data_IF_125814923447
#
_entry.id   IF_125814923447
#
_cell.length_a   1.000
_cell.length_b   1.000
_cell.length_c   1.000
_cell.angle_alpha   90.00
_cell.angle_beta   90.00
_cell.angle_gamma   90.00
#
_symmetry.space_group_name_H-M   'P 1'
#
loop_
_entity.id
_entity.type
_entity.pdbx_description
1 polymer ?
#
# COMPACT_ATOMS: atom_id res chain seq x y z
N UNK A 1 -23.93 11.88 -25.65
CA UNK A 1 -23.75 11.63 -24.00
C UNK A 1 -23.14 12.70 -23.37
N UNK A 2 -23.76 13.16 -22.78
CA UNK A 2 -23.27 14.28 -21.68
C UNK A 2 -21.91 14.32 -21.12
N UNK A 3 -20.88 15.29 -21.56
CA UNK A 3 -19.07 15.34 -20.25
C UNK A 3 -19.44 15.65 -19.09
N UNK A 4 -18.58 15.39 -18.20
CA UNK A 4 -18.34 15.18 -17.04
C UNK A 4 -17.47 16.40 -17.00
N UNK A 5 -18.04 17.45 -16.40
CA UNK A 5 -17.34 18.73 -16.17
C UNK A 5 -17.02 19.59 -14.94
N UNK A 6 -18.21 19.16 -14.00
CA UNK A 6 -18.08 19.32 -12.51
C UNK A 6 -17.13 18.98 -11.71
N UNK A 7 -15.95 19.94 -10.79
CA UNK A 7 -14.41 18.76 -10.26
C UNK A 7 -15.47 18.12 -9.56
N UNK A 8 -16.76 18.32 -8.92
CA UNK A 8 -16.64 16.85 -7.78
C UNK A 8 -17.20 15.91 -8.64
N UNK A 9 -17.88 15.83 -9.65
CA UNK A 9 -18.45 14.57 -10.39
C UNK A 9 -16.98 13.66 -10.74
N UNK A 10 -16.15 15.00 -11.16
CA UNK A 10 -14.87 14.24 -11.70
C UNK A 10 -14.17 13.45 -10.20
N UNK A 11 -14.33 14.19 -9.44
CA UNK A 11 -13.31 13.51 -8.35
C UNK A 11 -14.09 12.17 -8.17
N UNK A 12 -15.87 12.50 -7.92
CA UNK A 12 -16.39 11.10 -7.57
C UNK A 12 -15.94 9.93 -8.94
N UNK A 13 -16.00 9.95 -9.57
CA UNK A 13 -15.36 8.96 -10.82
C UNK A 13 -14.29 8.65 -10.28
N UNK A 14 -13.37 9.47 -10.57
CA UNK A 14 -11.61 8.81 -9.54
C UNK A 14 -11.70 8.28 -8.52
N UNK A 15 -12.38 8.72 -7.68
CA UNK A 15 -12.58 7.94 -6.07
C UNK A 15 -13.58 6.79 -6.72
N UNK A 16 -14.01 6.65 -7.23
CA UNK A 16 -14.67 4.85 -7.56
C UNK A 16 -13.73 3.99 -8.33
N UNK A 17 -13.54 4.67 -9.38
CA UNK A 17 -12.03 4.08 -9.71
C UNK A 17 -11.16 3.27 -9.10
N UNK A 18 -10.08 4.49 -7.89
CA UNK A 18 -9.77 3.77 -6.54
C UNK A 18 -10.07 2.99 -5.86
N UNK A 19 -11.46 3.05 -5.82
CA UNK A 19 -11.59 2.20 -5.39
C UNK A 19 -12.07 0.59 -5.68
N UNK A 20 -12.45 0.79 -7.19
CA UNK A 20 -12.09 -0.60 -7.98
C UNK A 20 -10.78 -1.14 -7.72
N UNK A 21 -9.92 -0.25 -8.19
CA UNK A 21 -8.62 -0.30 -8.08
C UNK A 21 -7.94 -1.54 -7.38
N UNK A 22 -8.02 -0.67 -6.00
CA UNK A 22 -7.69 -1.13 -4.76
C UNK A 22 -8.64 -2.81 -4.14
N UNK A 23 -9.89 -2.80 -4.81
CA UNK A 23 -10.66 -3.89 -4.38
C UNK A 23 -9.99 -4.92 -5.08
N UNK A 24 -9.97 -4.62 -6.79
CA UNK A 24 -9.44 -6.05 -7.32
C UNK A 24 -8.32 -6.44 -6.75
N UNK A 25 -7.12 -5.26 -6.35
CA UNK A 25 -5.83 -5.49 -6.45
C UNK A 25 -5.70 -6.52 -4.66
N UNK A 26 -6.79 -6.20 -3.72
CA UNK A 26 -6.93 -7.35 -2.70
C UNK A 26 -7.61 -8.68 -2.74
N UNK A 27 -8.64 -8.44 -3.68
CA UNK A 27 -9.60 -9.67 -4.21
C UNK A 27 -8.86 -11.18 -3.93
N UNK A 28 -7.60 -11.28 -4.54
CA UNK A 28 -7.00 -12.58 -4.96
C UNK A 28 -6.52 -13.02 -3.90
N UNK A 29 -5.83 -12.45 -2.51
CA UNK A 29 -5.45 -13.13 -1.57
C UNK A 29 -6.40 -13.99 -0.25
N UNK A 30 -7.81 -13.46 -0.40
CA UNK A 30 -8.55 -14.42 0.04
C UNK A 30 -9.04 -15.51 -0.05
N UNK A 31 -8.94 -16.00 -1.86
CA UNK A 31 -9.14 -16.95 -2.33
C UNK A 31 -7.85 -17.68 -2.88
N UNK A 32 -6.81 -17.47 -2.34
CA UNK A 32 -5.22 -18.46 -2.25
C UNK A 32 -5.34 -20.10 -2.15
N UNK A 33 -6.82 -20.75 -1.00
CA UNK A 33 -7.30 -21.60 -0.66
C UNK A 33 -8.12 -22.09 -1.69
N UNK A 34 -8.66 -21.43 -2.41
CA UNK A 34 -9.61 -22.11 -3.56
C UNK A 34 -8.65 -22.08 -4.96
N UNK A 35 -7.81 -21.10 -4.80
CA UNK A 35 -6.77 -21.55 -5.69
C UNK A 35 -5.83 -22.89 -5.85
N UNK A 36 -5.46 -22.71 -4.74
CA UNK A 36 -4.56 -23.67 -4.23
C UNK A 36 -5.42 -25.22 -4.93
N UNK A 37 -6.56 -25.60 -4.28
CA UNK A 37 -6.92 -26.44 -4.92
C UNK A 37 -7.77 -26.91 -5.84
N UNK A 38 -7.92 -26.09 -6.52
CA UNK A 38 -8.32 -25.81 -8.31
C UNK A 38 -7.15 -26.48 -9.27
N UNK A 39 -5.66 -25.68 -9.02
CA UNK A 39 -4.36 -25.44 -9.70
C UNK A 39 -3.69 -26.56 -8.86
N UNK A 40 -3.39 -26.90 -7.88
CA UNK A 40 -2.68 -27.78 -7.35
C UNK A 40 -1.32 -26.75 -6.70
N UNK A 41 -1.70 -25.62 -6.47
CA UNK A 41 -0.31 -24.67 -5.98
C UNK A 41 0.26 -25.11 -5.24
N UNK A 42 1.75 -24.65 -4.81
CA UNK A 42 2.14 -24.79 -3.95
C UNK A 42 1.90 -23.12 -3.41
N UNK A 43 2.64 -23.05 -2.19
CA UNK A 43 1.92 -21.74 -1.42
C UNK A 43 3.16 -20.93 -1.83
N UNK A 44 4.77 -21.29 -2.64
CA UNK A 44 5.44 -19.84 -3.42
C UNK A 44 4.92 -19.43 -4.32
N UNK A 45 3.99 -20.67 -5.42
CA UNK A 45 3.19 -20.09 -6.35
C UNK A 45 2.03 -19.01 -6.28
N UNK A 46 1.46 -19.60 -5.45
CA UNK A 46 0.38 -18.41 -4.59
C UNK A 46 1.08 -17.28 -4.03
N UNK A 47 2.11 -17.29 -3.37
CA UNK A 47 2.78 -15.90 -3.34
C UNK A 47 3.21 -15.20 -4.37
N UNK A 48 3.87 -15.80 -5.82
CA UNK A 48 3.98 -15.02 -7.10
C UNK A 48 2.80 -14.42 -7.54
N UNK A 49 1.85 -15.27 -7.48
CA UNK A 49 0.22 -14.41 -8.06
C UNK A 49 0.99 -12.65 -7.35
N UNK A 50 1.00 -12.33 -5.82
CA UNK A 50 0.96 -10.81 -5.72
C UNK A 50 2.44 -10.35 -6.26
N UNK A 51 3.39 -10.75 -6.20
CA UNK A 51 4.64 -10.58 -6.79
C UNK A 51 4.81 -9.92 -7.88
N UNK A 52 4.67 -11.48 -8.83
CA UNK A 52 4.28 -10.70 -10.46
C UNK A 52 3.74 -9.58 -10.64
N UNK A 53 2.12 -9.47 -10.29
CA UNK A 53 1.70 -8.03 -10.37
C UNK A 53 2.33 -7.03 -9.68
N UNK A 54 3.00 -7.29 -8.55
CA UNK A 54 3.79 -5.80 -7.85
C UNK A 54 4.90 -5.18 -8.51
N UNK A 55 5.44 -6.45 -9.45
CA UNK A 55 6.88 -6.55 -10.35
C UNK A 55 6.46 -5.66 -11.02
N UNK A 56 5.56 -5.92 -12.11
CA UNK A 56 4.80 -5.59 -13.62
C UNK A 56 4.10 -3.75 -13.07
N UNK A 57 4.18 -3.59 -12.30
CA UNK A 57 2.85 -2.15 -11.58
C UNK A 57 4.10 -1.69 -11.89
N UNK A 58 5.13 -2.13 -10.94
CA UNK A 58 6.04 -0.73 -10.40
C UNK A 58 6.67 -0.37 -11.42
N UNK A 59 7.35 -1.80 -12.44
CA UNK A 59 7.79 -1.37 -13.68
C UNK A 59 7.21 -0.58 -14.77
N UNK A 60 6.11 -0.85 -15.08
CA UNK A 60 5.30 0.30 -15.73
C UNK A 60 4.55 1.75 -15.36
N UNK A 61 4.73 2.02 -13.93
CA UNK A 61 4.33 3.18 -13.04
C UNK A 61 5.00 4.40 -14.07
N UNK A 62 6.43 4.37 -13.80
CA UNK A 62 7.23 5.08 -14.59
C UNK A 62 6.59 5.62 -15.74
N UNK A 63 7.12 4.50 -16.88
CA UNK A 63 6.72 4.79 -18.13
C UNK A 63 5.57 5.48 -18.53
N UNK A 64 4.15 5.14 -17.63
CA UNK A 64 2.70 5.35 -18.29
C UNK A 64 2.32 6.51 -17.39
N UNK A 65 3.77 6.85 -15.96
CA UNK A 65 3.48 8.03 -15.42
C UNK A 65 3.83 9.39 -16.63
N UNK A 66 4.99 9.09 -17.23
CA UNK A 66 5.78 10.07 -18.19
C UNK A 66 4.45 10.10 -19.59
N UNK A 67 3.71 9.30 -19.95
CA UNK A 67 2.86 9.19 -21.10
C UNK A 67 1.62 10.15 -20.62
N UNK A 68 1.63 9.69 -19.14
CA UNK A 68 0.36 10.41 -19.05
C UNK A 68 0.19 11.84 -18.62
N UNK A 69 1.53 12.68 -18.96
CA UNK A 69 2.36 13.68 -18.85
C UNK A 69 2.26 14.60 -20.13
N UNK A 70 2.45 13.90 -20.75
CA UNK A 70 2.68 13.62 -22.73
C UNK A 70 1.17 13.74 -23.46
N UNK A 71 -0.17 12.87 -23.02
CA UNK A 71 -1.45 12.61 -23.58
C UNK A 71 -2.08 13.39 -22.93
N UNK A 72 -3.74 12.78 -23.41
CA UNK A 72 -4.78 13.31 -22.37
C UNK A 72 -4.96 12.01 -21.65
N UNK A 73 -5.22 12.50 -19.95
CA UNK A 73 -4.96 11.65 -19.21
C UNK A 73 -6.36 11.30 -19.23
N UNK A 74 -7.51 12.11 -19.19
CA UNK A 74 -8.46 10.78 -19.23
C UNK A 74 -8.86 9.55 -20.25
N UNK A 75 -7.93 9.64 -21.37
CA UNK A 75 -8.04 8.58 -22.25
C UNK A 75 -6.82 7.30 -21.71
N UNK A 76 -5.61 7.73 -21.12
CA UNK A 76 -4.81 7.04 -20.42
C UNK A 76 -5.48 6.12 -19.22
N UNK A 77 -6.41 6.89 -18.09
CA UNK A 77 -7.06 6.35 -17.13
C UNK A 77 -8.39 5.53 -17.73
N UNK A 78 -8.92 6.02 -18.95
CA UNK A 78 -10.12 5.16 -19.22
C UNK A 78 -9.48 3.58 -20.06
N UNK A 79 -8.12 4.17 -20.82
CA UNK A 79 -7.19 2.63 -21.36
C UNK A 79 -6.75 1.89 -20.17
N UNK A 80 -6.25 2.04 -19.08
CA UNK A 80 -5.96 1.62 -18.00
C UNK A 80 -7.41 0.90 -17.29
N UNK A 81 -7.96 1.59 -17.45
CA UNK A 81 -9.27 0.96 -16.63
C UNK A 81 -9.64 -0.13 -17.45
N UNK A 82 -9.70 -0.32 -18.75
CA UNK A 82 -10.13 -1.15 -19.59
C UNK A 82 -9.59 -2.57 -19.24
N UNK A 83 -7.92 -2.37 -19.58
CA UNK A 83 -7.38 -3.34 -19.57
C UNK A 83 -6.89 -4.07 -18.60
N UNK A 84 -7.44 -3.59 -17.30
CA UNK A 84 -6.92 -4.00 -16.27
C UNK A 84 -8.75 -4.97 -15.94
N UNK A 85 -9.54 -4.17 -16.37
CA UNK A 85 -10.87 -4.66 -15.58
C UNK A 85 -10.98 -6.10 -16.42
N UNK A 86 -10.61 -5.69 -18.44
CA UNK A 86 -10.78 -6.63 -18.68
C UNK A 86 -10.30 -8.37 -18.30
N UNK A 87 -8.39 -7.76 -17.62
CA UNK A 87 -8.04 -9.00 -17.41
C UNK A 87 -8.27 -9.65 -16.56
N UNK A 88 -8.94 -9.06 -15.67
CA UNK A 88 -9.72 -9.39 -14.10
C UNK A 88 -10.78 -9.91 -14.84
N UNK A 89 -11.57 -9.84 -15.22
CA UNK A 89 -12.58 -10.81 -16.20
C UNK A 89 -12.04 -12.17 -16.77
N UNK A 90 -10.81 -11.66 -17.49
CA UNK A 90 -10.28 -13.13 -18.52
C UNK A 90 -9.70 -13.73 -16.84
N UNK A 91 -9.28 -13.47 -15.84
CA UNK A 91 -8.90 -13.81 -14.46
C UNK A 91 -9.92 -15.25 -13.78
N UNK A 92 -10.97 -14.66 -14.34
CA UNK A 92 -12.66 -16.14 -13.92
C UNK A 92 -12.17 -16.84 -14.31
N UNK A 93 -11.74 -17.35 -15.83
CA UNK A 93 -11.86 -17.74 -17.26
C UNK A 93 -10.47 -18.64 -16.97
N UNK A 94 -9.52 -18.35 -16.12
CA UNK A 94 -8.09 -19.20 -16.25
C UNK A 94 -8.31 -20.37 -15.55
N UNK A 95 -7.90 -21.48 -16.79
CA UNK A 95 -7.58 -22.74 -16.63
C UNK A 95 -6.15 -23.60 -15.80
N UNK A 96 -5.23 -22.65 -16.18
CA UNK A 96 -4.17 -23.03 -15.32
C UNK A 96 -3.29 -21.81 -14.36
N UNK A 97 -2.23 -22.40 -13.89
CA UNK A 97 -1.11 -21.09 -13.16
C UNK A 97 -0.49 -20.08 -14.40
N UNK A 98 -0.09 -20.56 -15.69
CA UNK A 98 0.54 -19.67 -16.65
C UNK A 98 -0.48 -18.63 -17.10
N UNK A 99 -1.52 -18.86 -16.92
CA UNK A 99 -2.65 -17.80 -17.57
C UNK A 99 -3.24 -17.11 -16.22
N UNK A 100 -2.70 -17.64 -15.29
CA UNK A 100 -3.48 -16.73 -14.18
C UNK A 100 -2.03 -15.54 -13.57
N UNK A 101 -0.97 -16.11 -13.51
CA UNK A 101 0.10 -14.77 -13.86
C UNK A 101 -0.17 -14.02 -14.53
N UNK A 102 0.15 -14.66 -16.29
CA UNK A 102 -0.16 -13.70 -17.57
C UNK A 102 -2.01 -12.39 -16.87
N UNK A 103 -2.78 -13.04 -16.61
CA UNK A 103 -3.89 -11.93 -16.61
C UNK A 103 -3.55 -11.04 -15.02
N UNK A 104 -2.29 -11.47 -13.95
CA UNK A 104 -1.95 -10.65 -13.30
C UNK A 104 -0.95 -9.69 -13.36
N UNK A 105 -0.14 -10.01 -14.30
CA UNK A 105 0.61 -9.02 -15.04
C UNK A 105 -0.20 -8.20 -15.77
N UNK A 106 -1.07 -8.49 -16.53
CA UNK A 106 -1.88 -7.74 -17.45
C UNK A 106 -2.88 -6.37 -16.25
N UNK A 107 -3.47 -6.94 -15.37
CA UNK A 107 -3.55 -6.32 -14.38
C UNK A 107 -2.87 -5.28 -14.07
N UNK A 108 -1.63 -5.07 -13.44
CA UNK A 108 -0.36 -4.64 -12.86
C UNK A 108 0.08 -3.25 -13.99
N UNK A 109 -0.15 -4.17 -15.15
CA UNK A 109 0.09 -2.57 -16.39
C UNK A 109 -1.01 -1.73 -16.23
N UNK A 110 -2.44 -2.16 -16.49
CA UNK A 110 -3.58 -1.32 -16.21
C UNK A 110 -3.15 -0.47 -15.19
N UNK A 111 -3.59 -0.84 -14.03
CA UNK A 111 -3.51 -0.23 -12.81
C UNK A 111 -2.27 0.45 -12.51
N UNK A 112 -1.42 0.44 -12.64
CA UNK A 112 0.19 1.40 -12.94
C UNK A 112 -0.16 2.65 -13.63
N UNK A 113 -1.09 3.03 -14.45
CA UNK A 113 -1.75 3.97 -15.31
C UNK A 113 -2.24 4.87 -14.75
N UNK A 114 -3.17 4.21 -13.81
CA UNK A 114 -4.13 5.37 -13.29
C UNK A 114 -3.76 6.40 -12.61
N UNK A 115 -2.93 5.58 -10.80
CA UNK A 115 -2.91 6.74 -10.00
C UNK A 115 -2.30 8.39 -10.15
N UNK A 116 -0.82 8.34 -11.44
CA UNK A 116 -0.15 9.52 -11.76
C UNK A 116 -1.06 10.36 -12.50
N UNK A 117 -2.39 9.65 -13.28
CA UNK A 117 -3.12 10.67 -14.31
C UNK A 117 -4.18 10.90 -13.23
N UNK A 118 -4.40 10.47 -12.40
CA UNK A 118 -6.06 10.63 -11.71
C UNK A 118 -5.61 12.04 -10.67
N UNK A 119 -4.10 11.70 -9.94
CA UNK A 119 -3.56 12.90 -8.79
C UNK A 119 -3.58 14.29 -9.91
N UNK A 120 -2.87 13.73 -10.82
CA UNK A 120 -3.12 15.20 -11.69
C UNK A 120 -3.91 16.08 -12.11
N UNK A 121 -5.15 15.46 -12.86
CA UNK A 121 -6.50 15.79 -12.87
C UNK A 121 -7.20 15.90 -11.65
N UNK A 122 -6.47 16.04 -10.45
CA UNK A 122 -7.09 16.47 -9.17
C UNK A 122 -6.68 17.67 -8.81
N UNK A 123 -5.07 17.99 -9.64
CA UNK A 123 -4.58 18.93 -8.80
C UNK A 123 -5.13 20.29 -10.26
N UNK A 124 -5.23 20.09 -11.18
CA UNK A 124 -5.95 21.00 -12.28
C UNK A 124 -7.52 21.16 -12.15
N UNK A 125 -8.23 20.63 -11.85
CA UNK A 125 -9.74 20.43 -11.44
C UNK A 125 -9.65 21.51 -10.16
N UNK A 126 -9.15 21.43 -9.06
CA UNK A 126 -9.36 22.18 -7.77
C UNK A 126 -8.42 23.17 -7.39
N UNK A 127 -8.36 23.96 -6.82
CA UNK A 127 -7.65 25.12 -6.26
C UNK A 127 -6.87 24.77 -5.04
N UNK A 128 -5.75 25.26 -4.67
CA UNK A 128 -4.65 25.11 -3.87
C UNK A 128 -5.55 24.41 -2.71
N UNK A 129 -6.06 25.63 -2.09
CA UNK A 129 -6.73 25.57 -0.88
C UNK A 129 -7.92 24.03 -0.77
N UNK A 130 -8.27 23.48 -1.96
CA UNK A 130 -9.01 22.44 -1.54
C UNK A 130 -8.34 20.93 -2.11
N UNK A 131 -7.01 21.14 -2.49
CA UNK A 131 -6.56 19.73 -3.03
C UNK A 131 -6.49 18.67 -1.75
N UNK A 132 -6.11 19.53 -0.95
CA UNK A 132 -5.59 18.35 0.38
C UNK A 132 -7.09 17.72 0.30
N UNK A 133 -8.28 18.07 0.86
CA UNK A 133 -9.45 17.63 0.81
C UNK A 133 -9.83 16.46 -0.05
N UNK A 134 -9.90 17.30 -1.02
CA UNK A 134 -10.13 16.63 -2.53
C UNK A 134 -9.16 14.75 -2.88
N UNK A 135 -7.84 15.39 -2.50
CA UNK A 135 -7.34 13.86 -2.55
C UNK A 135 -7.55 13.11 -1.24
N UNK A 136 -7.88 13.42 -0.26
CA UNK A 136 -8.19 12.73 0.83
C UNK A 136 -9.56 11.81 0.61
N UNK A 137 -10.11 12.51 0.03
CA UNK A 137 -11.49 11.89 -0.63
C UNK A 137 -11.54 10.85 -1.30
N UNK A 138 -10.44 11.00 -2.37
CA UNK A 138 -9.67 9.91 -3.34
C UNK A 138 -9.17 9.17 -2.94
N UNK A 139 -8.14 8.97 -1.66
CA UNK A 139 -7.45 8.16 -1.09
C UNK A 139 -8.46 7.20 -0.15
N UNK A 140 -10.05 7.86 0.17
CA UNK A 140 -10.75 7.12 0.86
C UNK A 140 -11.77 6.04 -0.08
N UNK A 141 -11.63 5.69 -1.42
CA UNK A 141 -11.29 4.86 -2.35
C UNK A 141 -10.56 3.72 -2.04
N UNK A 142 -9.56 4.05 -1.95
CA UNK A 142 -8.14 3.04 -1.58
C UNK A 142 -8.75 2.52 -0.67
N UNK A 143 -8.86 3.21 0.98
CA UNK A 143 -8.94 2.29 1.91
C UNK A 143 -10.27 1.52 1.89
N UNK A 144 -11.40 2.14 1.46
CA UNK A 144 -12.88 1.77 0.94
C UNK A 144 -12.50 0.00 0.46
N UNK A 145 -11.93 0.60 -0.71
CA UNK A 145 -12.06 -0.85 -1.71
C UNK A 145 -10.62 -1.96 -1.02
N UNK A 146 -10.00 -1.50 -0.52
CA UNK A 146 -8.90 -2.28 -0.10
C UNK A 146 -9.88 -3.42 0.87
N UNK A 147 -10.26 -2.97 1.80
CA UNK A 147 -11.29 -3.45 2.84
C UNK A 147 -12.34 -4.55 2.29
N UNK A 148 -13.23 -3.51 1.72
CA UNK A 148 -14.34 -4.36 1.04
C UNK A 148 -13.80 -5.46 0.35
N UNK A 149 -13.03 -5.39 -0.82
CA UNK A 149 -11.83 -6.06 -1.62
C UNK A 149 -11.48 -7.33 -0.96
N UNK A 150 -11.17 -7.52 -0.15
CA UNK A 150 -10.83 -8.31 1.12
C UNK A 150 -12.39 -8.93 1.49
N UNK A 151 -12.80 -8.57 2.04
CA UNK A 151 -14.29 -8.57 3.46
C UNK A 151 -14.94 -9.62 1.87
N UNK A 152 -15.58 -8.94 1.11
CA UNK A 152 -15.85 -9.25 -0.11
C UNK A 152 -15.75 -10.51 -1.12
N UNK A 153 -14.61 -10.56 -1.19
CA UNK A 153 -13.69 -12.08 -1.91
C UNK A 153 -13.93 -13.27 -0.81
N UNK A 154 -13.94 -13.36 0.39
CA UNK A 154 -13.89 -14.48 1.10
C UNK A 154 -15.40 -14.77 1.43
N UNK A 155 -16.66 -13.71 1.01
CA UNK A 155 -18.14 -14.43 1.64
C UNK A 155 -18.26 -14.52 -0.53
N UNK A 156 -17.98 -13.83 -1.29
CA UNK A 156 -18.26 -14.42 -2.44
C UNK A 156 -17.39 -15.32 -3.08
N UNK A 157 -16.37 -15.87 -2.49
CA UNK A 157 -15.38 -16.80 -3.13
C UNK A 157 -15.89 -18.24 -2.08
N UNK A 158 -16.76 -17.95 -1.04
CA UNK A 158 -17.30 -19.16 -0.34
C UNK A 158 -18.74 -20.05 -1.01
N UNK A 159 -19.35 -18.68 -1.42
CA UNK A 159 -20.98 -18.88 -1.44
C UNK A 159 -21.02 -18.74 -3.07
N UNK A 160 -20.57 -18.32 -4.02
CA UNK A 160 -20.46 -18.23 -5.54
C UNK A 160 -19.41 -18.67 -6.23
N UNK A 161 -18.28 -19.19 -5.98
CA UNK A 161 -16.97 -19.83 -5.76
C UNK A 161 -16.11 -18.28 -6.28
N UNK A 162 -15.13 -18.57 -6.07
CA UNK A 162 -13.54 -18.24 -6.61
C UNK A 162 -13.62 -16.73 -7.74
N UNK A 163 -14.16 -18.07 -9.16
CA UNK A 163 -14.62 -17.29 -9.99
C UNK A 163 -15.67 -15.98 -10.58
N UNK A 164 -16.45 -16.58 -9.67
CA UNK A 164 -17.70 -14.92 -9.45
C UNK A 164 -16.59 -13.87 -9.03
N UNK A 165 -16.24 -13.95 -8.01
CA UNK A 165 -15.46 -12.58 -7.51
C UNK A 165 -14.83 -11.90 -8.20
N UNK A 166 -13.72 -12.42 -9.81
CA UNK A 166 -13.46 -11.89 -10.69
C UNK A 166 -14.43 -11.05 -11.56
N UNK A 167 -15.53 -11.36 -12.29
CA UNK A 167 -16.66 -11.44 -13.06
C UNK A 167 -17.24 -10.15 -11.80
N UNK A 168 -17.59 -10.64 -10.67
CA UNK A 168 -18.35 -9.09 -10.53
C UNK A 168 -17.25 -8.13 -10.02
N UNK A 169 -16.33 -7.86 -9.92
CA UNK A 169 -14.98 -7.17 -9.77
C UNK A 169 -14.82 -5.91 -11.09
N UNK A 170 -14.76 -6.95 -12.14
CA UNK A 170 -14.85 -6.81 -13.34
C UNK A 170 -15.82 -5.63 -14.90
N UNK A 171 -16.74 -6.18 -14.06
CA UNK A 171 -17.95 -5.43 -14.39
C UNK A 171 -18.24 -3.99 -14.16
N UNK A 172 -18.23 -3.68 -12.84
CA UNK A 172 -18.29 -2.16 -12.27
C UNK A 172 -17.19 -0.99 -12.63
N UNK A 173 -15.63 -2.22 -13.15
CA UNK A 173 -13.94 -0.94 -13.88
C UNK A 173 -14.68 -1.06 -15.59
N UNK A 174 -15.64 -2.18 -15.89
CA UNK A 174 -15.16 -1.05 -17.60
C UNK A 174 -16.48 -0.34 -17.48
N UNK A 175 -17.68 -0.53 -16.55
CA UNK A 175 -18.75 0.84 -16.39
C UNK A 175 -17.76 2.36 -16.17
N UNK A 176 -16.43 1.84 -15.29
CA UNK A 176 -15.94 3.42 -15.04
C UNK A 176 -15.06 3.56 -16.22
N UNK A 177 -13.82 2.76 -16.74
CA UNK A 177 -13.61 2.90 -17.97
C UNK A 177 -13.98 3.97 -18.85
N UNK A 178 -15.58 3.75 -19.19
CA UNK A 178 -16.64 4.35 -20.01
C UNK A 178 -16.83 5.70 -19.51
N UNK A 179 -17.01 5.90 -18.30
CA UNK A 179 -17.39 7.20 -17.47
C UNK A 179 -15.96 8.17 -17.29
N UNK A 180 -14.53 7.65 -17.16
CA UNK A 180 -13.77 8.41 -17.42
C UNK A 180 -13.63 9.06 -18.86
N UNK A 181 -13.63 8.24 -19.76
CA UNK A 181 -13.83 8.93 -21.23
C UNK A 181 -15.04 9.91 -21.38
N UNK A 182 -15.33 10.37 -20.48
CA UNK A 182 -17.08 11.14 -20.58
C UNK A 182 -16.08 12.81 -19.51
N UNK A 183 -15.27 12.47 -19.35
CA UNK A 183 -14.24 13.33 -18.43
C UNK A 183 -13.97 14.49 -18.95
N UNK A 184 -14.23 16.27 -18.94
CA UNK A 184 -13.52 16.94 -19.57
C UNK A 184 -12.33 17.83 -19.20
N UNK A 185 -11.62 17.15 -19.94
CA UNK A 185 -10.13 17.51 -19.56
C UNK A 185 -10.05 18.86 -20.19
N UNK A 186 -9.31 19.94 -19.59
CA UNK A 186 -8.99 20.82 -19.98
C UNK A 186 -7.28 21.01 -19.97
N UNK A 187 -6.84 21.22 -21.53
CA UNK A 187 -5.49 20.75 -21.97
C UNK A 187 -4.45 22.17 -20.85
N UNK A 188 -3.80 22.01 -19.68
CA UNK A 188 -2.81 22.60 -19.30
C UNK A 188 -1.23 22.31 -19.98
N UNK A 189 -0.77 23.46 -20.34
CA UNK A 189 0.71 23.13 -21.21
C UNK A 189 1.57 22.69 -19.44
N UNK A 190 2.13 21.63 -19.36
CA UNK A 190 2.60 21.32 -18.00
C UNK A 190 4.16 21.96 -18.17
N UNK A 191 4.67 22.86 -17.84
CA UNK A 191 5.77 22.81 -17.21
C UNK A 191 6.25 22.02 -16.40
N UNK A 192 7.47 21.22 -17.25
CA UNK A 192 8.29 20.13 -16.97
C UNK A 192 9.06 21.04 -15.68
N UNK A 193 8.90 20.80 -14.63
CA UNK A 193 9.75 21.64 -13.26
C UNK A 193 11.29 20.79 -13.79
N UNK A 194 12.15 21.20 -13.28
CA UNK A 194 13.36 21.39 -13.34
C UNK A 194 14.05 19.85 -13.40
N UNK A 195 15.41 20.00 -13.78
CA UNK A 195 16.23 18.78 -13.88
C UNK A 195 16.60 18.13 -12.44
N UNK A 196 16.07 16.88 -12.36
CA UNK A 196 16.36 16.66 -10.80
C UNK A 196 18.23 15.84 -11.22
N UNK A 197 19.02 17.13 -10.85
CA UNK A 197 20.56 16.35 -10.77
C UNK A 197 20.89 15.29 -9.92
N UNK A 198 21.51 14.31 -10.97
CA UNK A 198 21.88 12.84 -10.30
C UNK A 198 22.75 12.86 -9.10
N UNK A 199 23.55 13.93 -8.71
CA UNK A 199 24.71 14.27 -7.91
C UNK A 199 23.38 14.47 -6.36
N UNK A 200 22.89 15.26 -6.91
CA UNK A 200 22.09 15.38 -5.67
C UNK A 200 20.95 13.80 -4.83
N UNK A 201 20.93 13.19 -5.92
CA UNK A 201 19.95 11.73 -6.02
C UNK A 201 21.01 11.11 -4.87
N UNK A 202 22.12 10.86 -5.27
CA UNK A 202 23.17 10.50 -4.89
C UNK A 202 23.71 10.39 -3.09
N UNK A 203 23.50 11.94 -3.01
CA UNK A 203 23.89 12.75 -1.73
C UNK A 203 22.55 11.95 -0.84
N UNK A 204 21.60 11.78 -1.00
CA UNK A 204 20.42 11.28 -0.20
C UNK A 204 20.77 9.90 0.51
N UNK A 205 21.93 8.81 -0.08
CA UNK A 205 22.29 7.60 0.42
C UNK A 205 23.54 8.33 1.03
N UNK A 206 24.10 9.55 1.24
CA UNK A 206 25.07 9.59 2.31
C UNK A 206 24.56 9.61 3.55
N UNK A 207 22.88 10.08 3.54
CA UNK A 207 22.19 10.71 4.48
C UNK A 207 22.02 9.08 5.52
N UNK A 208 23.03 8.98 6.76
CA UNK A 208 22.77 7.69 7.87
C UNK A 208 20.89 7.66 8.06
N UNK A 209 20.73 8.75 8.62
CA UNK A 209 19.08 9.28 8.80
C UNK A 209 18.10 8.44 7.73
N UNK A 210 18.38 8.99 6.83
CA UNK A 210 17.92 8.91 5.18
C UNK A 210 17.89 7.39 5.17
N UNK A 211 19.14 6.59 4.81
CA UNK A 211 19.11 5.20 5.06
C UNK A 211 18.32 4.52 5.83
N UNK A 212 18.76 5.07 7.41
CA UNK A 212 18.00 3.71 8.28
C UNK A 212 16.33 4.29 8.33
N UNK A 213 16.19 5.24 7.50
CA UNK A 213 14.11 5.32 7.35
C UNK A 213 14.07 4.74 6.38
N UNK A 214 15.05 4.28 5.39
CA UNK A 214 14.71 3.80 3.94
C UNK A 214 14.53 2.57 4.45
N UNK A 215 15.96 1.52 4.65
CA UNK A 215 15.60 0.41 5.79
C UNK A 215 14.52 -0.10 6.32
N UNK A 216 14.13 0.93 7.43
CA UNK A 216 13.03 0.90 8.04
C UNK A 216 11.70 0.63 7.40
N UNK A 217 11.50 1.71 6.46
CA UNK A 217 10.45 1.51 5.21
C UNK A 217 10.57 0.28 4.66
N UNK A 218 11.28 -0.03 4.20
CA UNK A 218 11.22 -1.61 3.49
C UNK A 218 11.14 -3.08 4.61
N UNK A 219 11.13 -2.68 6.18
CA UNK A 219 11.31 -4.15 6.48
C UNK A 219 9.67 -3.93 6.94
N UNK A 220 8.92 -2.34 7.44
CA UNK A 220 7.86 -2.26 7.18
C UNK A 220 6.50 -2.48 6.12
N UNK A 221 7.44 -2.15 5.01
CA UNK A 221 6.21 -2.79 4.00
C UNK A 221 6.45 -4.04 3.54
N UNK A 222 7.80 -5.06 3.93
CA UNK A 222 6.73 -5.96 3.70
C UNK A 222 6.36 -6.54 4.86
N UNK A 223 6.50 -6.86 6.25
CA UNK A 223 5.44 -6.66 6.94
C UNK A 223 3.83 -6.97 6.82
N UNK A 224 3.91 -5.75 6.16
CA UNK A 224 2.44 -4.65 5.79
C UNK A 224 2.24 -5.80 4.85
N UNK A 225 2.65 -6.58 3.61
CA UNK A 225 2.34 -7.22 2.28
C UNK A 225 2.57 -8.66 2.28
N UNK A 226 2.98 -8.50 3.49
CA UNK A 226 2.76 -10.51 4.19
C UNK A 226 1.88 -10.59 4.91
N UNK A 227 1.20 -9.77 5.37
CA UNK A 227 0.20 -9.44 6.35
C UNK A 227 -0.77 -9.96 5.52
N UNK A 228 -0.71 -9.17 4.89
CA UNK A 228 -2.25 -8.50 3.86
C UNK A 228 -2.40 -10.27 3.04
N UNK A 229 -1.40 -10.56 2.60
CA UNK A 229 -0.78 -12.13 1.68
C UNK A 229 -1.58 -13.11 1.92
N UNK A 230 -0.82 -13.30 3.45
CA UNK A 230 -0.84 -14.26 3.96
C UNK A 230 -2.13 -14.46 5.51
N UNK A 231 -2.08 -13.65 6.12
CA UNK A 231 -2.95 -13.58 7.04
C UNK A 231 -4.41 -14.35 6.94
N UNK A 232 -5.11 -14.38 5.89
CA UNK A 232 -6.34 -15.25 5.89
C UNK A 232 -6.38 -16.80 5.23
N UNK A 233 -5.04 -16.85 4.76
CA UNK A 233 -4.87 -18.44 4.97
C UNK A 233 -4.66 -19.05 6.20
N UNK A 234 -3.28 -17.46 7.17
CA UNK A 234 -2.74 -18.46 8.61
C UNK A 234 -4.51 -18.46 9.21
N UNK A 235 -5.25 -17.90 9.27
CA UNK A 235 -6.74 -17.89 10.23
C UNK A 235 -7.11 -19.44 9.64
N UNK A 236 -7.51 -19.32 8.46
CA UNK A 236 -8.18 -20.83 7.99
C UNK A 236 -7.23 -22.27 8.55
N UNK A 237 -5.73 -21.98 8.51
CA UNK A 237 -5.24 -23.49 8.59
C UNK A 237 -4.84 -23.50 9.91
N UNK A 238 -4.78 -22.50 10.92
CA UNK A 238 -4.74 -22.40 12.45
C UNK A 238 -5.56 -22.65 12.89
N UNK A 239 -6.23 -21.56 12.79
CA UNK A 239 -7.72 -21.26 13.48
C UNK A 239 -8.99 -22.21 13.25
N UNK A 240 -8.69 -22.89 12.32
CA UNK A 240 -9.86 -23.70 11.12
C UNK A 240 -11.40 -22.51 10.83
N UNK A 241 -11.02 -21.37 10.67
CA UNK A 241 -11.68 -20.22 10.10
C UNK A 241 -12.08 -20.68 8.61
N UNK A 242 -13.01 -20.41 8.50
CA UNK A 242 -14.17 -20.52 7.04
C UNK A 242 -13.40 -19.48 6.42
N UNK A 243 -12.62 -19.14 5.04
CA UNK A 243 -12.85 -18.49 4.65
C UNK A 243 -13.27 -16.85 4.45
N UNK A 244 -14.51 -16.99 4.59
CA UNK A 244 -15.44 -15.70 4.54
C UNK A 244 -14.79 -15.17 6.40
N UNK A 245 -15.64 -15.90 7.47
CA UNK A 245 -14.99 -15.90 8.31
C UNK A 245 -13.29 -14.84 8.86
N UNK A 246 -12.56 -15.70 7.80
CA UNK A 246 -11.33 -14.85 8.27
C UNK A 246 -11.30 -13.72 8.03
N UNK A 247 -11.52 -13.37 6.70
CA UNK A 247 -11.45 -12.38 5.70
C UNK A 247 -12.36 -11.11 6.69
N UNK A 248 -13.41 -11.52 6.67
CA UNK A 248 -14.43 -10.53 8.05
C UNK A 248 -13.72 -10.25 9.28
N UNK A 249 -13.32 -10.91 10.37
CA UNK A 249 -12.19 -10.32 11.25
C UNK A 249 -11.03 -9.85 10.67
N UNK A 250 -10.15 -9.98 10.05
CA UNK A 250 -9.07 -9.16 9.15
C UNK A 250 -9.39 -7.93 8.68
N UNK A 251 -10.50 -8.16 7.46
CA UNK A 251 -11.23 -6.65 6.88
C UNK A 251 -12.07 -5.70 8.67
N UNK A 252 -12.41 -6.56 9.28
CA UNK A 252 -12.81 -5.97 10.71
C UNK A 252 -11.72 -5.35 11.43
N UNK A 253 -10.82 -5.92 11.62
CA UNK A 253 -9.86 -5.07 12.35
C UNK A 253 -9.05 -4.26 12.25
N UNK A 254 -8.51 -4.10 10.19
CA UNK A 254 -8.36 -2.90 9.72
C UNK A 254 -9.29 -1.66 9.58
N UNK A 255 -10.59 -2.31 9.53
CA UNK A 255 -11.74 -0.46 9.68
C UNK A 255 -11.83 0.02 11.41
N UNK A 256 -11.30 -1.32 12.16
CA UNK A 256 -11.27 -0.54 13.41
C UNK A 256 -10.10 0.24 13.91
N UNK A 257 -8.72 -0.77 13.54
CA UNK A 257 -7.85 -0.55 13.89
C UNK A 257 -7.23 0.98 12.72
N UNK A 258 -7.33 0.52 11.79
CA UNK A 258 -6.91 1.32 10.43
C UNK A 258 -6.72 2.88 11.08
N UNK A 259 -8.36 3.50 10.77
CA UNK A 259 -8.67 4.91 11.12
C UNK A 259 -7.93 5.65 12.17
N UNK A 260 -8.11 4.89 12.99
CA UNK A 260 -7.68 5.12 14.48
C UNK A 260 -6.19 5.39 15.10
N UNK A 261 -5.76 4.20 14.33
CA UNK A 261 -3.79 3.99 13.90
C UNK A 261 -3.49 5.61 13.72
N UNK A 262 -4.09 5.72 12.43
CA UNK A 262 -3.49 6.79 10.90
C UNK A 262 -3.82 7.78 12.16
N UNK A 263 -4.50 8.18 12.55
CA UNK A 263 -5.42 9.70 13.71
C UNK A 263 -4.12 10.13 14.76
N UNK A 264 -4.25 8.44 15.53
CA UNK A 264 -3.55 8.88 16.74
C UNK A 264 -1.62 8.61 16.41
N UNK A 265 -1.31 7.74 15.57
CA UNK A 265 0.35 7.84 14.96
C UNK A 265 0.49 9.05 14.73
N UNK A 266 -0.61 9.59 13.75
CA UNK A 266 -0.32 11.72 13.12
C UNK A 266 -0.12 12.22 14.65
N UNK A 267 -1.38 12.17 15.33
CA UNK A 267 -1.05 12.98 16.77
C UNK A 267 0.12 12.90 17.79
N UNK A 268 0.54 12.00 17.71
CA UNK A 268 1.26 11.30 18.43
C UNK A 268 2.67 11.85 18.65
N UNK A 269 3.18 12.07 17.22
CA UNK A 269 4.19 12.41 16.28
C UNK A 269 4.15 13.72 15.86
N UNK A 270 3.27 14.18 15.89
CA UNK A 270 3.38 15.81 15.93
C UNK A 270 3.61 16.11 17.64
N UNK A 271 2.60 15.79 18.49
CA UNK A 271 3.41 16.23 19.51
C UNK A 271 4.61 15.67 20.57
N UNK A 272 4.99 14.39 19.98
CA UNK A 272 6.73 14.60 20.25
C UNK A 272 7.30 15.50 19.79
N UNK A 273 7.54 15.61 18.53
CA UNK A 273 7.64 16.64 17.81
C UNK A 273 7.88 17.92 18.01
N UNK A 274 6.48 18.69 18.27
CA UNK A 274 6.52 20.10 18.97
C UNK A 274 6.78 20.34 20.10
N UNK A 275 5.99 19.28 21.02
CA UNK A 275 5.82 20.04 22.45
C UNK A 275 7.25 19.23 23.03
N UNK A 276 7.62 18.11 22.76
CA UNK A 276 9.11 17.93 23.34
C UNK A 276 10.46 17.91 22.73
N UNK A 277 10.57 18.10 21.32
CA UNK A 277 11.64 18.40 20.51
C UNK A 277 11.63 16.90 19.94
N UNK A 278 10.96 15.86 20.18
CA UNK A 278 11.81 14.95 19.91
C UNK A 278 11.64 14.39 18.34
N UNK A 279 12.37 13.67 17.57
CA UNK A 279 12.14 13.18 16.29
C UNK A 279 10.77 12.57 15.71
N UNK A 280 10.06 12.56 14.79
CA UNK A 280 8.72 11.84 14.39
C UNK A 280 8.77 10.41 14.64
N UNK A 281 10.32 9.97 14.08
CA UNK A 281 10.65 8.71 13.71
C UNK A 281 10.23 7.87 15.41
N UNK A 282 10.20 8.51 16.77
CA UNK A 282 10.31 8.37 18.18
C UNK A 282 9.04 7.26 18.27
N UNK A 283 7.84 8.08 17.83
CA UNK A 283 6.32 7.55 17.88
C UNK A 283 6.19 6.45 17.36
N UNK A 284 6.65 6.25 16.13
CA UNK A 284 6.79 5.14 15.09
C UNK A 284 7.37 4.17 15.42
N UNK A 285 8.42 4.64 15.84
CA UNK A 285 9.37 3.01 16.31
C UNK A 285 8.81 2.86 17.58
N UNK A 286 8.20 3.21 18.80
CA UNK A 286 7.56 3.26 20.01
C UNK A 286 5.78 1.92 19.52
N UNK A 287 5.48 2.44 18.70
CA UNK A 287 4.11 1.63 17.67
C UNK A 287 4.72 0.07 17.47
N UNK A 288 5.70 0.23 16.83
CA UNK A 288 5.90 -0.72 15.66
C UNK A 288 6.63 -1.91 16.87
N UNK A 289 7.54 -1.21 17.77
CA UNK A 289 7.96 -2.33 19.53
C UNK A 289 7.38 -2.83 19.77
N UNK A 290 6.45 -1.85 20.20
CA UNK A 290 4.93 -2.46 21.01
C UNK A 290 3.95 -3.60 20.29
N UNK A 291 4.31 -3.24 18.83
CA UNK A 291 2.94 -4.09 18.04
C UNK A 291 3.83 -5.66 17.86
N UNK A 292 4.82 -5.74 18.01
CA UNK A 292 5.72 -7.06 17.49
C UNK A 292 4.98 -7.74 18.80
N UNK A 293 5.18 -7.98 20.13
CA UNK A 293 4.30 -9.01 20.90
C UNK A 293 2.84 -9.13 20.90
N UNK A 294 2.19 -8.41 20.13
CA UNK A 294 1.05 -8.37 20.04
C UNK A 294 0.61 -9.71 18.69
N UNK A 295 1.66 -9.09 17.76
CA UNK A 295 1.72 -9.88 16.46
C UNK A 295 2.13 -11.34 17.05
N UNK A 296 3.02 -11.64 17.49
CA UNK A 296 3.69 -12.66 18.37
C UNK A 296 2.70 -13.78 18.93
N UNK A 297 1.83 -12.65 19.63
CA UNK A 297 1.04 -13.90 20.44
C UNK A 297 -0.84 -13.70 19.50
N UNK A 298 -0.98 -12.87 18.59
CA UNK A 298 -1.75 -13.26 17.24
C UNK A 298 -1.44 -14.50 16.84
N UNK A 299 -0.07 -15.03 16.47
CA UNK A 299 0.22 -16.53 15.76
C UNK A 299 0.79 -17.22 16.72
N UNK A 300 0.41 -17.16 17.45
CA UNK A 300 0.73 -18.08 18.66
C UNK A 300 -0.44 -18.70 19.64
N UNK A 301 -1.43 -17.16 20.06
CA UNK A 301 -2.32 -18.14 20.86
C UNK A 301 -3.50 -18.48 20.01
N UNK A 302 -4.41 -19.65 21.02
CA UNK A 302 -5.29 -20.64 21.10
C UNK A 302 -6.77 -19.93 21.48
N UNK A 303 -6.53 -18.79 22.11
CA UNK A 303 -7.32 -18.39 22.87
C UNK A 303 -8.19 -16.73 21.64
N UNK A 304 -9.34 -17.47 21.76
CA UNK A 304 -9.90 -16.25 20.50
C UNK A 304 -10.16 -14.88 21.08
N UNK A 305 -10.54 -15.03 22.09
CA UNK A 305 -10.64 -13.42 22.22
C UNK A 305 -9.36 -13.02 22.13
N UNK A 306 -8.34 -13.55 23.11
CA UNK A 306 -6.97 -12.68 23.07
C UNK A 306 -6.57 -12.50 21.24
N UNK A 307 -6.62 -13.67 20.52
CA UNK A 307 -6.03 -13.58 19.03
C UNK A 307 -7.26 -12.15 18.59
N UNK A 308 -8.11 -12.12 18.80
CA UNK A 308 -9.01 -11.28 18.16
C UNK A 308 -8.62 -9.42 18.96
N UNK A 309 -8.16 -9.43 19.95
CA UNK A 309 -7.96 -8.25 20.49
C UNK A 309 -6.44 -7.76 19.96
N UNK A 310 -5.37 -8.83 20.00
CA UNK A 310 -3.87 -8.70 19.77
C UNK A 310 -3.70 -8.52 18.60
N UNK A 311 -4.53 -8.99 17.58
CA UNK A 311 -4.69 -8.80 16.37
C UNK A 311 -5.11 -6.98 16.13
N UNK A 312 -6.08 -6.76 16.55
CA UNK A 312 -7.01 -5.57 16.45
C UNK A 312 -5.78 -4.01 16.36
N UNK A 313 -5.02 -4.54 18.01
CA UNK A 313 -4.30 -3.95 18.70
C UNK A 313 -3.07 -3.39 17.92
N UNK A 314 -2.51 -4.50 17.72
CA UNK A 314 -1.15 -4.48 16.25
C UNK A 314 -1.44 -3.96 15.09
N UNK A 315 -2.73 -3.98 14.42
CA UNK A 315 -2.98 -3.38 13.48
C UNK A 315 -3.21 -1.96 14.03
N UNK A 316 -4.08 -1.58 14.68
CA UNK A 316 -3.80 -0.35 15.21
C UNK A 316 -2.50 0.34 15.47
N UNK A 317 -1.93 -0.02 16.01
CA UNK A 317 0.15 0.51 16.32
C UNK A 317 0.59 0.44 14.90
N UNK A 318 0.46 -0.74 14.15
CA UNK A 318 1.08 -0.73 12.74
C UNK A 318 0.90 0.05 11.55
N UNK A 319 -0.18 0.77 12.11
CA UNK A 319 -0.76 2.19 10.82
C UNK A 319 -0.47 3.08 11.30
N UNK A 320 0.18 3.79 12.50
CA UNK A 320 0.59 4.95 12.92
C UNK A 320 1.70 5.51 12.60
N UNK A 321 2.40 4.68 11.38
CA UNK A 321 3.32 5.02 10.11
C UNK A 321 3.19 5.73 9.07
N UNK A 322 1.84 5.72 8.45
CA UNK A 322 1.47 6.43 7.23
C UNK A 322 1.45 8.14 6.97
N UNK A 323 1.07 8.85 8.05
CA UNK A 323 1.57 10.20 8.28
C UNK A 323 2.59 10.51 8.51
N UNK A 324 3.21 10.34 9.45
CA UNK A 324 4.51 10.75 9.76
C UNK A 324 5.57 10.43 9.45
N UNK A 325 5.78 8.94 8.33
CA UNK A 325 6.88 8.81 7.41
C UNK A 325 7.08 9.85 6.25
N UNK A 326 5.75 10.07 6.00
CA UNK A 326 5.71 11.02 4.83
C UNK A 326 6.66 12.41 5.41
N UNK A 327 6.35 12.82 6.68
CA UNK A 327 6.53 14.32 7.04
C UNK A 327 8.14 13.88 7.57
N UNK A 328 8.44 12.35 8.32
CA UNK A 328 9.93 12.28 8.63
C UNK A 328 10.87 12.35 7.01
N UNK A 329 10.23 11.84 6.06
CA UNK A 329 11.03 11.79 5.24
C UNK A 329 11.63 13.41 4.37
N UNK A 330 10.56 14.36 4.44
CA UNK A 330 10.59 15.52 4.35
C UNK A 330 11.56 16.51 4.87
N UNK A 331 11.59 15.73 6.38
CA UNK A 331 12.56 16.93 7.66
C UNK A 331 13.80 16.30 7.05
N UNK A 332 14.32 15.41 6.96
CA UNK A 332 15.60 14.70 6.66
C UNK A 332 16.23 15.61 5.96
N UNK A 333 15.43 15.87 4.92
CA UNK A 333 15.82 16.27 3.34
C UNK A 333 15.97 18.28 3.09
N UNK A 334 17.03 18.42 2.40
CA UNK A 334 16.87 19.93 1.80
C UNK A 334 15.52 19.93 1.04
N UNK A 335 14.94 21.46 1.10
CA UNK A 335 13.39 21.87 0.58
C UNK A 335 13.38 21.20 -0.59
N UNK A 336 14.31 21.51 -1.41
CA UNK A 336 14.71 21.22 -3.04
C UNK A 336 14.52 19.92 -3.36
N UNK A 337 14.89 18.64 -2.55
CA UNK A 337 14.58 17.60 -2.87
C UNK A 337 13.70 16.88 -2.20
N UNK A 338 12.91 17.19 -1.50
CA UNK A 338 11.82 16.42 -0.31
C UNK A 338 11.01 15.69 -1.63
N UNK A 339 10.53 16.06 -2.71
CA UNK A 339 9.34 15.38 -3.25
C UNK A 339 10.61 14.22 -4.59
N UNK A 340 11.28 14.41 -4.44
CA UNK A 340 11.99 13.40 -4.79
C UNK A 340 12.64 12.51 -4.03
N UNK A 341 13.00 12.79 -2.86
CA UNK A 341 13.51 11.88 -2.04
C UNK A 341 12.21 11.15 -1.63
N UNK A 342 11.08 11.49 -1.29
CA UNK A 342 9.60 10.65 -0.89
C UNK A 342 9.33 9.57 -2.26
N UNK A 343 9.67 9.78 -3.43
CA UNK A 343 8.86 8.94 -4.45
C UNK A 343 10.50 8.38 -4.72
N UNK A 344 11.52 8.38 -4.55
CA UNK A 344 12.67 7.35 -4.81
C UNK A 344 12.73 6.58 -2.98
N UNK A 345 11.99 7.14 -1.77
CA UNK A 345 11.72 6.10 -0.70
C UNK A 345 10.29 5.13 -0.93
N UNK A 346 9.37 5.89 -1.66
CA UNK A 346 8.51 5.03 -1.80
C UNK A 346 8.77 3.80 -2.74
N UNK A 347 9.25 4.06 -3.76
CA UNK A 347 10.10 3.22 -5.17
C UNK A 347 10.66 2.33 -4.54
N UNK A 348 11.63 2.42 -3.66
CA UNK A 348 12.11 1.67 -2.91
C UNK A 348 11.94 0.76 -2.34
N UNK A 349 11.02 0.93 -1.30
CA UNK A 349 10.06 -0.05 -0.30
C UNK A 349 9.43 -0.65 -0.85
N UNK A 350 8.49 -0.31 -1.59
CA UNK A 350 7.36 -0.84 -2.79
C UNK A 350 8.19 -2.20 -3.78
N UNK A 351 9.66 -1.76 -4.16
CA UNK A 351 10.78 -2.74 -5.24
C UNK A 351 11.05 -3.68 -4.38
N UNK A 352 11.34 -3.35 -3.05
CA UNK A 352 12.31 -3.78 -2.41
C UNK A 352 11.62 -4.66 -1.38
N UNK A 353 10.57 -4.21 -0.38
CA UNK A 353 9.87 -4.47 0.45
C UNK A 353 8.42 -4.90 0.16
N UNK A 354 7.72 -4.35 -0.16
CA UNK A 354 6.30 -5.26 -0.57
C UNK A 354 6.29 -6.56 -1.76
N UNK A 355 6.90 -5.75 -2.66
CA UNK A 355 6.95 -6.89 -4.25
C UNK A 355 7.47 -8.50 -3.55
N UNK A 356 8.80 -8.35 -2.72
CA UNK A 356 9.16 -10.03 -2.46
C UNK A 356 8.78 -10.63 -1.58
N UNK A 357 7.58 -10.21 -0.70
CA UNK A 357 7.09 -10.47 0.68
C UNK A 357 6.22 -11.38 0.34
N UNK A 358 5.13 -11.37 -0.64
CA UNK A 358 4.47 -12.65 -0.75
C UNK A 358 5.02 -14.32 -1.08
N UNK A 359 5.68 -14.12 -2.19
CA UNK A 359 6.78 -15.19 -2.95
C UNK A 359 7.91 -15.75 -1.65
N UNK A 360 8.16 -14.82 -0.80
CA UNK A 360 9.61 -15.50 0.37
C UNK A 360 8.52 -15.78 1.17
N UNK A 361 7.23 -15.85 1.86
CA UNK A 361 6.65 -16.28 2.67
C UNK A 361 6.36 -17.26 2.73
N UNK A 362 5.30 -17.49 0.93
CA UNK A 362 5.10 -18.96 0.38
C UNK A 362 6.39 -19.79 0.38
N UNK A 363 7.69 -19.46 0.06
CA UNK A 363 8.74 -20.55 0.03
C UNK A 363 9.42 -21.05 1.34
N UNK A 364 8.82 -19.80 2.28
CA UNK A 364 9.56 -20.65 3.81
C UNK A 364 8.33 -21.38 4.02
N UNK A 365 6.91 -20.96 3.76
CA UNK A 365 5.89 -22.07 3.93
C UNK A 365 5.88 -23.13 3.60
N UNK A 366 6.37 -23.51 2.05
CA UNK A 366 6.42 -24.85 1.49
C UNK A 366 7.56 -25.65 2.23
N UNK A 367 8.45 -24.77 2.64
CA UNK A 367 9.89 -25.86 3.21
C UNK A 367 9.62 -25.99 4.76
N UNK A 368 8.41 -24.97 5.61
CA UNK A 368 8.47 -25.40 7.29
C UNK A 368 6.89 -26.09 6.91
N UNK A 369 6.39 -24.13 7.42
CA UNK A 369 4.52 -24.40 7.46
C UNK A 369 4.63 -22.65 7.95
N UNK A 370 3.32 -22.29 7.71
CA UNK A 370 2.68 -20.80 7.46
C UNK A 370 3.12 -19.93 8.49
N UNK A 371 2.82 -21.08 10.12
CA UNK A 371 3.15 -19.89 11.02
C UNK A 371 4.40 -19.64 10.99
N UNK A 372 5.80 -20.65 10.72
CA UNK A 372 6.92 -20.57 11.45
C UNK A 372 7.01 -19.47 9.90
N UNK A 373 6.68 -19.70 8.72
CA UNK A 373 7.33 -18.52 7.83
C UNK A 373 6.70 -17.05 8.69
N UNK A 374 5.40 -16.94 8.92
CA UNK A 374 4.58 -15.28 9.70
C UNK A 374 5.84 -15.38 10.65
N UNK A 375 6.43 -16.03 11.26
CA UNK A 375 7.22 -15.12 12.49
C UNK A 375 8.67 -14.18 11.62
N UNK A 376 8.75 -14.25 10.22
CA UNK A 376 9.56 -13.57 9.51
C UNK A 376 9.18 -12.23 9.51
N UNK A 377 7.59 -12.11 9.59
CA UNK A 377 6.48 -10.79 9.58
C UNK A 377 7.00 -9.89 11.23
N UNK A 378 6.95 -11.07 12.16
CA UNK A 378 7.20 -10.22 13.55
C UNK A 378 8.96 -9.88 13.85
N UNK A 379 9.74 -10.84 13.30
CA UNK A 379 11.17 -10.62 12.78
C UNK A 379 10.81 -8.60 12.34
N UNK A 380 10.78 -8.75 10.76
CA UNK A 380 10.71 -7.48 10.18
C UNK A 380 9.98 -6.57 10.74
N UNK A 381 9.07 -6.61 11.37
CA UNK A 381 8.06 -5.64 12.16
C UNK A 381 8.54 -4.84 13.14
N UNK A 382 9.64 -5.47 14.30
CA UNK A 382 10.85 -5.09 15.51
C UNK A 382 12.12 -5.02 14.78
N UNK A 383 12.52 -5.31 13.16
CA UNK A 383 13.93 -4.84 12.88
C UNK A 383 13.13 -3.54 12.64
N UNK A 384 12.34 -3.21 11.79
CA UNK A 384 11.84 -2.01 11.20
C UNK A 384 11.70 -0.83 12.26
N UNK A 385 10.99 -1.24 13.48
CA UNK A 385 11.05 -0.49 14.49
C UNK A 385 12.26 0.06 15.43
N UNK A 386 13.17 -0.90 14.93
CA UNK A 386 14.91 -0.58 15.41
C UNK A 386 15.36 0.51 15.17
N UNK A 387 15.55 0.25 13.48
CA UNK A 387 15.41 1.16 12.74
C UNK A 387 15.46 2.75 12.86
N UNK A 388 14.22 2.88 13.41
CA UNK A 388 13.21 3.83 13.47
C UNK A 388 13.49 4.70 14.35
N UNK A 389 13.90 3.51 15.82
CA UNK A 389 14.85 4.10 16.65
C UNK A 389 16.20 4.63 16.53
N UNK A 390 17.14 3.88 16.29
CA UNK A 390 18.46 4.35 15.00
C UNK A 390 17.65 5.80 14.82
N UNK A 391 17.29 5.48 13.75
CA UNK A 391 17.01 7.25 13.41
C UNK A 391 16.15 8.23 13.83
N UNK A 392 16.17 8.01 15.04
CA UNK A 392 15.65 8.54 16.07
C UNK A 392 16.81 9.42 17.00
N UNK A 393 17.55 8.41 16.75
CA UNK A 393 19.18 8.53 17.71
C UNK A 393 19.98 9.70 16.80
N UNK A 394 20.04 9.44 15.93
CA UNK A 394 21.14 10.39 14.85
C UNK A 394 20.01 11.94 15.05
N UNK A 395 18.94 11.76 14.93
CA UNK A 395 18.53 13.04 14.24
C UNK A 395 18.49 13.94 15.60
N UNK A 396 18.33 12.99 16.54
CA UNK A 396 18.55 13.82 18.24
C UNK A 396 20.14 14.11 18.43
N UNK A 397 20.99 13.70 18.03
CA UNK A 397 22.18 14.16 18.05
C UNK A 397 22.76 15.11 17.26
N UNK A 398 22.39 15.33 15.81
CA UNK A 398 22.28 16.14 15.09
C UNK A 398 21.94 17.47 15.38
N UNK A 399 20.69 17.20 16.35
CA UNK A 399 20.27 18.78 16.73
C UNK A 399 21.11 19.44 17.94
N UNK A 400 21.25 18.49 18.91
CA UNK A 400 22.59 18.70 19.77
C UNK A 400 23.49 19.65 19.42
N UNK A 401 24.08 19.06 18.49
CA UNK A 401 25.61 19.47 17.88
C UNK A 401 25.25 20.98 17.26
N UNK A 402 24.04 21.20 16.50
CA UNK A 402 24.02 22.06 16.29
C UNK A 402 23.87 23.34 17.00
N UNK A 403 23.16 22.92 18.37
CA UNK A 403 22.64 23.83 19.59
C UNK A 403 23.94 24.06 19.86
N UNK A 404 24.66 23.09 20.26
CA UNK A 404 26.18 23.91 20.86
C UNK A 404 27.39 24.31 20.13
N UNK A 405 27.07 24.43 18.74
CA UNK A 405 27.78 25.60 17.61
C UNK A 405 27.43 26.77 17.99
N UNK A 406 26.21 27.10 17.85
CA UNK A 406 25.19 28.27 18.25
C UNK A 406 25.94 28.81 19.45
N UNK A 407 25.90 28.17 20.48
CA UNK A 407 26.04 28.67 21.78
C UNK A 407 27.74 28.81 21.82
N UNK A 408 28.49 28.01 21.24
CA UNK A 408 29.90 28.45 20.93
C UNK A 408 30.23 29.64 20.41
N UNK A 409 29.42 30.27 19.10
CA UNK A 409 29.51 31.29 18.32
C UNK A 409 29.04 32.56 19.41
N UNK A 410 28.47 32.91 20.18
CA UNK A 410 27.69 33.84 21.20
C UNK A 410 28.79 33.73 22.32
#
# INVERSE_FOLDING_TARGET
>A
MKSIASPSKILLVLTLIEFINYFDRQVVFPLFSFLKADFGLSDFELGLIGTVFMIIHASFSVPLGILADKWVRKNIIAAGVAIWSVATFVTGLVQNFGQLLATRAAVGIGEASYAPAATSLIADNFPVEKRARASSIFHLGMFLGGTLGMILAGVIGTHLGWRACFFIVAIPGIILAFSALRIKEVKHEHHISSEVNRKNILDLFRSPAYVMTLVSGIMLTFTSSAIISWMTQFFIRFHNYSVDQASLVIGLAVVIGGPLGIYSGGYFSDLLYNKYKKPRSLAMAFAFIAATPLMYITLTTQNEILLLVSLVIATYLMTWYYGPMVALVQDIVPGSLKATAFALYLFTVHLIGSTPAPALIGRVSDAYDLQTAMFIVVATNLLGGIFLLITSGILSRGKADRRNETVAQV
#
